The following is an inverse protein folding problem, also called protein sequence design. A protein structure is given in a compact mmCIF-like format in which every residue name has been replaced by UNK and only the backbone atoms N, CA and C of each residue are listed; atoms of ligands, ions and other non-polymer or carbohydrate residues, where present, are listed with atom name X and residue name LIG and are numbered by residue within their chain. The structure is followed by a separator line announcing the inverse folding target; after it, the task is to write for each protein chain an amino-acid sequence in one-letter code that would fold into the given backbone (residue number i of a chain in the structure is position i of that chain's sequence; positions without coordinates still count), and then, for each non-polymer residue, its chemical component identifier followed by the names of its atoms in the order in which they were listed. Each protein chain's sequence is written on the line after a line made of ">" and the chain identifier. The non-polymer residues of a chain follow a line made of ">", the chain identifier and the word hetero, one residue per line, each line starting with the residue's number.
data_IF_291460788424
#
_entry.id   IF_291460788424
#
_cell.length_a   1.000
_cell.length_b   1.000
_cell.length_c   1.000
_cell.angle_alpha   90.00
_cell.angle_beta   90.00
_cell.angle_gamma   90.00
#
_symmetry.space_group_name_H-M   'P 1'
#
loop_
_entity.id
_entity.type
_entity.pdbx_description
1 polymer ?
#
# COMPACT_ATOMS: atom_id res chain seq x y z
N UNK A 1 4.70 14.98 -18.75
CA UNK A 1 4.65 15.46 -17.72
C UNK A 1 5.62 14.85 -16.69
N UNK A 2 6.55 15.14 -16.04
CA UNK A 2 7.09 14.75 -15.33
C UNK A 2 6.73 14.76 -13.65
N UNK A 3 6.40 13.93 -13.15
CA UNK A 3 6.30 13.32 -11.96
C UNK A 3 7.04 13.48 -10.95
N UNK A 4 7.10 14.64 -10.19
CA UNK A 4 8.00 14.77 -8.37
C UNK A 4 7.67 14.13 -7.59
N UNK A 5 7.98 12.60 -7.66
CA UNK A 5 8.06 11.90 -6.86
C UNK A 5 9.42 11.45 -6.18
N UNK A 6 9.84 11.90 -4.86
CA UNK A 6 10.27 11.44 -3.98
C UNK A 6 10.42 10.12 -3.34
N UNK A 7 11.23 9.52 -4.07
CA UNK A 7 11.55 8.07 -3.25
C UNK A 7 13.05 7.69 -1.96
N UNK A 8 12.99 7.34 -0.85
CA UNK A 8 13.48 6.83 0.06
C UNK A 8 13.30 6.24 0.85
N UNK A 9 14.20 4.69 0.90
CA UNK A 9 14.36 4.09 2.04
C UNK A 9 13.67 4.36 3.19
N UNK A 10 12.95 3.85 3.93
CA UNK A 10 12.56 3.93 5.38
C UNK A 10 12.70 3.38 6.34
N UNK A 11 13.28 2.97 7.50
CA UNK A 11 13.80 2.12 8.41
C UNK A 11 12.28 2.25 9.62
N UNK A 12 12.25 0.89 9.82
CA UNK A 12 10.50 1.01 10.88
C UNK A 12 10.42 1.97 11.77
N UNK A 13 11.64 2.31 12.32
CA UNK A 13 12.10 3.10 13.61
C UNK A 13 11.96 4.45 13.45
N UNK A 14 11.91 5.26 12.01
CA UNK A 14 11.80 6.34 11.57
C UNK A 14 10.65 6.44 10.76
N UNK A 15 9.95 5.00 10.24
CA UNK A 15 8.51 5.85 9.87
C UNK A 15 7.85 6.39 9.70
N UNK A 16 7.21 6.55 11.64
CA UNK A 16 6.12 7.53 11.96
C UNK A 16 6.78 8.98 11.87
N UNK A 17 8.25 9.58 11.82
CA UNK A 17 8.59 10.32 11.23
C UNK A 17 9.19 11.09 9.81
N UNK A 18 9.03 9.79 9.40
CA UNK A 18 8.89 10.04 7.07
C UNK A 18 7.61 10.90 7.18
N UNK A 19 7.73 11.54 6.13
CA UNK A 19 6.77 13.00 5.45
C UNK A 19 6.14 12.01 4.66
N UNK A 20 5.73 10.86 4.02
CA UNK A 20 5.22 10.12 2.89
C UNK A 20 3.74 9.89 2.46
N UNK A 21 3.05 10.25 0.65
CA UNK A 21 2.17 10.39 0.95
C UNK A 21 1.88 8.63 0.61
N UNK A 22 3.03 7.98 0.57
CA UNK A 22 2.88 6.54 -0.52
C UNK A 22 3.69 5.53 0.34
N UNK A 23 3.40 4.46 0.73
CA UNK A 23 4.01 3.42 1.42
C UNK A 23 4.34 2.13 0.53
N UNK A 24 5.60 1.52 0.51
CA UNK A 24 5.75 0.45 -0.44
C UNK A 24 6.32 -0.54 1.04
N UNK A 25 5.77 -1.67 1.21
CA UNK A 25 6.16 -2.69 1.61
C UNK A 25 6.55 -3.91 1.40
N UNK A 26 7.78 -3.86 1.49
CA UNK A 26 8.71 -5.04 0.52
C UNK A 26 8.50 -6.43 1.71
N UNK A 27 8.96 -5.98 2.86
CA UNK A 27 10.05 -7.18 4.16
C UNK A 27 9.06 -6.88 4.96
N UNK A 28 7.89 -6.73 4.76
CA UNK A 28 6.94 -6.65 6.43
C UNK A 28 5.91 -7.54 6.48
N UNK A 29 6.11 -7.38 7.52
CA UNK A 29 4.36 -8.92 8.25
C UNK A 29 3.17 -8.42 7.61
N UNK A 30 2.18 -8.59 7.31
CA UNK A 30 0.88 -8.05 7.22
C UNK A 30 0.62 -7.40 9.00
N UNK A 31 1.03 -7.94 9.63
CA UNK A 31 0.70 -7.30 11.08
C UNK A 31 1.42 -6.50 11.64
N UNK A 32 3.09 -6.23 10.94
CA UNK A 32 4.33 -5.24 11.16
C UNK A 32 3.44 -4.01 9.88
N UNK A 33 2.72 -4.08 8.65
CA UNK A 33 2.45 -3.27 8.60
C UNK A 33 1.39 -2.28 9.02
N UNK A 34 0.29 -3.50 9.37
CA UNK A 34 -1.12 -2.67 10.06
C UNK A 34 -0.35 -1.83 11.33
N UNK A 35 0.75 -1.87 12.11
CA UNK A 35 1.08 -1.29 13.38
C UNK A 35 1.42 -0.16 12.85
N UNK A 36 2.32 -0.23 11.99
CA UNK A 36 3.23 1.08 11.10
C UNK A 36 1.91 1.81 10.45
N UNK A 37 1.44 1.44 9.76
CA UNK A 37 0.28 2.21 9.26
C UNK A 37 -0.44 2.67 10.43
N UNK A 38 -0.67 2.23 11.37
CA UNK A 38 -2.17 2.82 12.41
C UNK A 38 -1.14 3.65 13.35
N UNK A 39 0.24 4.06 13.57
CA UNK A 39 1.16 4.38 14.35
C UNK A 39 1.48 5.47 13.06
N UNK A 40 1.22 5.88 12.09
CA UNK A 40 1.51 6.80 11.22
C UNK A 40 0.87 8.13 11.83
N UNK A 41 1.55 9.19 12.02
CA UNK A 41 0.48 10.26 12.58
C UNK A 41 -0.06 11.25 11.15
N UNK A 42 -0.27 10.97 10.03
CA UNK A 42 -0.64 11.16 8.62
C UNK A 42 -1.43 10.64 8.02
N UNK A 43 -3.15 10.17 8.16
CA UNK A 43 -4.10 9.51 7.89
C UNK A 43 -4.31 9.46 6.42
N UNK A 44 -3.90 10.31 5.56
CA UNK A 44 -3.59 10.10 4.18
C UNK A 44 -1.94 9.65 3.81
N UNK A 45 -2.32 8.36 4.04
CA UNK A 45 -0.89 7.72 3.38
C UNK A 45 -1.80 6.36 2.40
N UNK A 46 -1.28 5.98 1.72
CA UNK A 46 -1.68 5.18 0.43
C UNK A 46 -0.41 4.10 0.86
N UNK A 47 -0.89 2.88 0.87
CA UNK A 47 0.11 2.01 1.31
C UNK A 47 -0.24 0.88 0.45
N UNK A 48 1.03 0.21 -0.32
CA UNK A 48 1.26 -1.14 -0.94
C UNK A 48 1.94 -2.15 -0.37
N UNK A 49 1.77 -2.99 -0.61
CA UNK A 49 2.92 -4.30 -0.36
C UNK A 49 2.60 -5.52 -1.28
N UNK A 50 4.08 -5.90 -1.09
CA UNK A 50 4.48 -7.35 -2.28
C UNK A 50 3.88 -8.91 -1.48
N UNK A 51 4.15 -8.96 -0.33
CA UNK A 51 4.66 -9.83 0.78
C UNK A 51 3.28 -9.97 2.02
N UNK A 52 2.03 -9.99 1.12
CA UNK A 52 0.51 -9.58 1.88
C UNK A 52 -0.20 -10.31 0.27
N UNK A 53 -0.24 -11.35 0.09
CA UNK A 53 -1.38 -11.92 -1.02
C UNK A 53 -2.74 -12.31 -0.40
N UNK A 54 -3.02 -12.06 0.55
CA UNK A 54 -4.04 -12.65 1.41
C UNK A 54 -4.76 -11.39 1.31
N UNK A 55 -4.19 -10.34 1.67
CA UNK A 55 -4.65 -9.07 1.75
C UNK A 55 -5.59 -8.67 2.46
N UNK A 56 -5.72 -9.11 3.81
CA UNK A 56 -6.82 -9.20 4.90
C UNK A 56 -6.53 -8.11 5.60
N UNK A 57 -5.10 -7.36 6.26
CA UNK A 57 -5.17 -6.87 7.07
C UNK A 57 -3.44 -6.33 6.69
N UNK A 58 -3.54 -4.71 6.76
CA UNK A 58 -2.26 -4.08 6.57
C UNK A 58 -2.47 -3.25 5.88
N UNK A 59 -2.21 -3.23 4.57
CA UNK A 59 -2.00 -2.48 3.37
C UNK A 59 -3.19 -1.88 2.50
N UNK A 60 -3.45 -0.92 1.83
CA UNK A 60 -4.51 -1.14 1.21
C UNK A 60 -4.60 -1.69 -0.24
N UNK A 61 -3.16 -1.76 -0.93
CA UNK A 61 -3.06 -2.53 -1.97
C UNK A 61 -2.33 -3.80 -1.79
N UNK A 62 -2.45 -4.96 -1.89
CA UNK A 62 -1.69 -6.10 -2.01
C UNK A 62 -1.21 -6.57 -3.15
N UNK A 63 -0.03 -6.25 -4.16
CA UNK A 63 0.02 -6.90 -4.85
C UNK A 63 0.40 -8.23 -5.30
N UNK A 64 0.75 -9.18 -6.35
CA UNK A 64 1.26 -10.54 -6.29
C UNK A 64 1.41 -10.60 -7.48
N UNK A 65 2.08 -11.74 -8.23
CA UNK A 65 2.24 -11.88 -9.44
C UNK A 65 1.12 -13.04 -9.33
N UNK A 66 0.62 -12.90 -10.72
CA UNK A 66 -0.24 -14.30 -11.11
C UNK A 66 0.28 -14.04 -13.09
N UNK A 67 0.34 -15.35 -13.30
CA UNK A 67 0.61 -16.16 -14.84
C UNK A 67 1.88 -14.93 -15.15
N UNK A 68 3.20 -14.74 -14.79
CA UNK A 68 3.78 -13.42 -14.93
C UNK A 68 3.58 -11.99 -15.20
N UNK A 69 2.02 -11.67 -14.71
CA UNK A 69 1.17 -10.69 -15.04
C UNK A 69 1.52 -10.07 -13.27
N UNK A 70 1.55 -9.19 -12.81
CA UNK A 70 1.15 -8.46 -11.33
C UNK A 70 -0.11 -7.42 -11.52
N UNK A 71 -0.46 -8.19 -10.74
CA UNK A 71 -1.79 -7.88 -10.44
C UNK A 71 -2.23 -7.31 -8.76
N UNK A 72 -3.58 -7.37 -8.08
CA UNK A 72 -3.49 -6.89 -7.04
C UNK A 72 -4.78 -7.04 -6.41
N UNK A 73 -4.92 -7.23 -4.91
CA UNK A 73 -6.30 -7.11 -3.87
C UNK A 73 -6.29 -5.97 -3.32
N UNK A 74 -7.46 -5.66 -2.92
CA UNK A 74 -7.86 -4.57 -2.19
C UNK A 74 -8.30 -4.95 -1.10
N UNK A 75 -7.54 -4.47 0.29
CA UNK A 75 -8.39 -4.57 1.46
C UNK A 75 -9.01 -2.90 1.28
N UNK A 76 -10.73 -3.19 1.63
CA UNK A 76 -11.54 -2.37 1.65
C UNK A 76 -11.34 -1.84 3.33
N UNK A 77 -11.20 -2.59 4.21
CA UNK A 77 -11.24 -2.24 5.25
C UNK A 77 -10.50 -0.82 5.79
N UNK A 78 -9.03 -1.40 5.56
CA UNK A 78 -8.12 -0.63 5.07
C UNK A 78 -8.37 0.79 4.49
N UNK A 79 -8.88 0.60 3.56
CA UNK A 79 -9.35 1.40 2.33
C UNK A 79 -9.94 2.90 3.46
N UNK A 80 -11.37 2.57 3.79
CA UNK A 80 -12.68 3.00 4.68
C UNK A 80 -11.63 3.35 5.18
N UNK A 81 -10.71 3.45 6.55
CA UNK A 81 -10.24 3.93 7.37
C UNK A 81 -9.06 4.99 6.94
N UNK A 82 -8.42 4.60 5.97
CA UNK A 82 -8.06 6.07 5.38
C UNK A 82 -8.26 7.35 5.00
N UNK A 83 -7.98 8.21 4.66
CA UNK A 83 -8.08 9.44 4.56
C UNK A 83 -7.74 9.43 2.73
N UNK A 84 -7.16 8.71 2.21
CA UNK A 84 -6.96 8.58 0.85
C UNK A 84 -8.10 8.44 0.04
N UNK A 85 -8.46 9.18 -1.27
CA UNK A 85 -9.56 9.16 -1.89
C UNK A 85 -9.06 7.91 -3.47
N UNK A 86 -9.95 6.86 -3.73
CA UNK A 86 -9.44 6.08 -4.63
C UNK A 86 -10.40 6.04 -5.64
N UNK A 87 -9.88 6.36 -6.93
CA UNK A 87 -11.15 6.02 -8.42
C UNK A 87 -11.16 4.33 -8.54
N UNK A 88 -12.41 4.32 -8.40
CA UNK A 88 -13.00 2.47 -8.65
C UNK A 88 -12.31 2.00 -10.05
N UNK A 89 -11.96 2.92 -11.07
CA UNK A 89 -11.31 2.53 -12.66
C UNK A 89 -9.83 1.96 -12.44
N UNK A 90 -9.15 2.16 -11.16
CA UNK A 90 -8.30 1.30 -10.71
C UNK A 90 -8.32 -0.25 -10.75
N UNK A 91 -9.53 -0.22 -10.64
CA UNK A 91 -9.73 -2.38 -10.55
C UNK A 91 -9.82 -2.68 -11.97
N UNK A 92 -9.34 -1.61 -12.88
CA UNK A 92 -9.60 -2.25 -13.95
C UNK A 92 -8.21 -2.72 -14.56
N UNK A 93 -7.07 -1.92 -13.94
CA UNK A 93 -5.64 -2.00 -13.91
C UNK A 93 -5.81 -3.64 -13.37
N UNK A 94 -6.16 -4.36 -12.07
CA UNK A 94 -5.81 -5.32 -12.09
C UNK A 94 -6.66 -6.74 -12.86
N UNK A 95 -7.79 -6.52 -13.50
CA UNK A 95 -8.43 -7.33 -14.50
C UNK A 95 -7.58 -7.58 -16.00
N UNK A 96 -6.91 -6.61 -16.25
CA UNK A 96 -6.32 -6.51 -17.50
C UNK A 96 -4.70 -7.33 -16.93
N UNK A 97 -4.47 -7.87 -15.77
CA UNK A 97 -3.43 -9.17 -15.72
C UNK A 97 -4.16 -10.58 -15.49
N UNK A 98 -5.07 -10.35 -15.90
CA UNK A 98 -5.98 -11.69 -15.73
C UNK A 98 -5.81 -12.67 -17.32
#
# INVERSE_FOLDING_TARGET
>A
MSYNYRVQTVNAKDFARSHCQAVYFSSTSPQQQQNLIQNYPYHSLLSLSINNSECEIGSIFCLYTQNNYTTFKVNLDALSHSKVHIDPRVLLLAKNAE
#
